data_IF_367928776844
#
_entry.id   IF_367928776844
#
_cell.length_a   1.000
_cell.length_b   1.000
_cell.length_c   1.000
_cell.angle_alpha   90.00
_cell.angle_beta   90.00
_cell.angle_gamma   90.00
#
_symmetry.space_group_name_H-M   'P 1'
#
loop_
_entity.id
_entity.type
_entity.pdbx_description
1 polymer ?
#
# COMPACT_ATOMS: atom_id res chain seq x y z
N UNK A 1 -50.38 29.45 30.12
CA UNK A 1 -51.71 28.41 29.10
C UNK A 1 -50.03 28.32 27.95
N UNK A 2 -49.65 26.75 28.22
CA UNK A 2 -48.90 25.84 27.77
C UNK A 2 -49.13 26.01 26.71
N UNK A 3 -48.10 25.97 25.34
CA UNK A 3 -48.20 25.92 24.22
C UNK A 3 -46.69 24.86 23.66
N UNK A 4 -46.63 23.79 24.00
CA UNK A 4 -46.17 22.29 23.60
C UNK A 4 -46.04 22.43 21.89
N UNK A 5 -44.77 23.01 21.00
CA UNK A 5 -44.10 23.11 19.82
C UNK A 5 -43.12 21.66 20.03
N UNK A 6 -44.11 20.16 20.09
CA UNK A 6 -43.61 18.94 19.03
C UNK A 6 -43.51 19.40 17.88
N UNK A 7 -42.70 19.48 17.08
CA UNK A 7 -42.58 19.32 15.78
C UNK A 7 -41.50 18.84 15.49
N UNK A 8 -41.38 17.17 15.01
CA UNK A 8 -40.65 16.38 14.45
C UNK A 8 -39.91 17.03 13.01
N UNK A 9 -38.73 16.92 12.60
CA UNK A 9 -38.49 16.71 11.12
C UNK A 9 -36.59 16.46 11.76
N UNK A 10 -36.21 15.10 11.91
CA UNK A 10 -34.63 14.80 11.77
C UNK A 10 -34.69 15.54 10.14
N UNK A 11 -34.03 16.42 9.58
CA UNK A 11 -33.57 16.57 8.61
C UNK A 11 -32.35 15.15 8.18
N UNK A 12 -32.43 14.69 7.14
CA UNK A 12 -31.45 13.90 7.13
C UNK A 12 -30.05 14.73 6.66
N UNK A 13 -28.76 13.98 7.54
CA UNK A 13 -27.69 14.58 7.33
C UNK A 13 -27.17 13.83 6.38
N UNK A 14 -27.60 13.64 4.90
CA UNK A 14 -27.22 13.37 3.97
C UNK A 14 -27.22 14.65 2.92
N UNK A 15 -26.04 14.93 2.07
CA UNK A 15 -25.99 15.78 1.56
C UNK A 15 -25.04 16.83 1.28
N UNK A 16 -24.01 17.22 2.09
CA UNK A 16 -23.01 18.18 2.23
C UNK A 16 -21.99 18.10 0.97
N UNK A 17 -21.39 16.69 0.88
CA UNK A 17 -21.04 15.87 -0.27
C UNK A 17 -21.38 16.12 -1.76
N UNK A 18 -22.74 15.78 -2.07
CA UNK A 18 -22.70 15.30 -3.70
C UNK A 18 -23.20 16.94 -4.25
N UNK A 19 -23.78 18.12 -3.28
CA UNK A 19 -23.57 19.33 -3.54
C UNK A 19 -22.56 19.93 -3.80
N UNK A 20 -21.65 19.80 -2.84
CA UNK A 20 -20.32 20.09 -3.22
C UNK A 20 -19.65 19.67 -4.13
N UNK A 21 -19.84 18.58 -4.60
CA UNK A 21 -19.30 17.62 -5.96
C UNK A 21 -20.10 17.94 -7.05
N UNK A 22 -21.21 18.13 -6.87
CA UNK A 22 -21.92 18.95 -7.96
C UNK A 22 -22.01 20.00 -8.65
N UNK A 23 -21.37 21.55 -7.41
CA UNK A 23 -21.04 22.41 -8.26
C UNK A 23 -19.51 22.68 -8.30
N UNK A 24 -18.68 21.85 -8.10
CA UNK A 24 -17.16 21.48 -8.26
C UNK A 24 -16.64 21.22 -9.89
N UNK A 25 -18.11 20.24 -10.49
CA UNK A 25 -17.93 19.44 -11.73
C UNK A 25 -18.85 19.88 -12.53
N UNK A 26 -19.14 20.53 -13.66
CA UNK A 26 -19.79 20.46 -14.09
C UNK A 26 -21.12 19.11 -15.42
N UNK A 27 -20.23 18.00 -15.55
CA UNK A 27 -20.93 16.79 -15.94
C UNK A 27 -20.50 15.61 -14.87
N UNK A 28 -21.27 14.89 -14.71
CA UNK A 28 -21.31 13.23 -14.47
C UNK A 28 -19.65 12.83 -15.16
N UNK A 29 -19.51 12.65 -16.25
CA UNK A 29 -18.67 12.34 -16.93
C UNK A 29 -17.40 13.17 -16.36
N UNK A 30 -17.27 14.13 -16.12
CA UNK A 30 -16.08 14.74 -15.61
C UNK A 30 -15.46 14.38 -13.96
N UNK A 31 -16.90 14.30 -13.49
CA UNK A 31 -16.37 13.65 -11.99
C UNK A 31 -15.13 12.02 -12.32
N UNK A 32 -16.24 11.41 -13.03
CA UNK A 32 -15.67 10.18 -13.36
C UNK A 32 -14.58 10.08 -13.89
N UNK A 33 -14.07 10.90 -14.76
CA UNK A 33 -12.58 11.13 -15.15
C UNK A 33 -11.84 11.60 -14.24
N UNK A 34 -11.93 12.78 -13.23
CA UNK A 34 -11.51 13.00 -11.88
C UNK A 34 -11.01 12.05 -11.31
N UNK A 35 -12.25 10.85 -10.97
CA UNK A 35 -11.84 9.49 -10.07
C UNK A 35 -10.76 9.08 -10.64
N UNK A 36 -10.90 8.62 -11.91
CA UNK A 36 -9.79 7.80 -12.71
C UNK A 36 -8.50 8.16 -12.63
N UNK A 37 -8.57 9.78 -12.70
CA UNK A 37 -7.22 9.99 -12.90
C UNK A 37 -6.55 10.33 -11.35
N UNK A 38 -7.50 10.18 -10.54
CA UNK A 38 -6.78 10.41 -9.11
C UNK A 38 -6.22 9.03 -8.68
N UNK A 39 -7.23 7.72 -8.67
CA UNK A 39 -7.16 6.64 -8.87
C UNK A 39 -5.59 6.00 -9.45
N UNK A 40 -5.50 6.80 -10.85
CA UNK A 40 -4.15 5.96 -11.78
C UNK A 40 -3.22 6.99 -10.82
N UNK A 41 -3.13 8.13 -10.46
CA UNK A 41 -2.52 9.13 -9.50
C UNK A 41 -1.87 8.42 -8.38
N UNK A 42 -2.32 7.95 -7.68
CA UNK A 42 -2.29 7.58 -6.24
C UNK A 42 -2.18 6.05 -6.69
N UNK A 43 -2.54 4.80 -7.63
CA UNK A 43 -1.49 3.98 -8.02
C UNK A 43 -0.25 4.17 -8.61
N UNK A 44 0.07 4.75 -9.42
CA UNK A 44 1.54 5.21 -9.52
C UNK A 44 2.29 5.53 -8.36
N UNK A 45 2.32 6.42 -7.55
CA UNK A 45 2.53 6.92 -6.45
C UNK A 45 2.88 5.66 -5.65
N UNK A 46 1.48 5.01 -5.24
CA UNK A 46 1.79 3.53 -4.74
C UNK A 46 3.16 2.85 -5.11
N UNK A 47 3.08 2.52 -6.28
CA UNK A 47 4.03 1.80 -7.00
C UNK A 47 5.62 2.50 -7.16
N UNK A 48 5.80 3.84 -7.43
CA UNK A 48 6.86 4.31 -7.43
C UNK A 48 7.51 4.02 -5.49
N UNK A 49 6.66 4.46 -4.36
CA UNK A 49 6.86 4.00 -3.04
C UNK A 49 7.58 2.25 -3.00
N UNK A 50 6.72 1.62 -3.68
CA UNK A 50 6.92 0.43 -3.51
C UNK A 50 8.11 -0.10 -3.83
N UNK A 51 8.96 0.38 -5.65
CA UNK A 51 9.80 0.45 -6.32
C UNK A 51 10.87 0.73 -5.51
N UNK A 52 11.06 2.03 -5.35
CA UNK A 52 11.97 2.54 -4.14
C UNK A 52 12.26 1.50 -3.21
N UNK A 53 11.65 1.22 -2.42
CA UNK A 53 11.19 0.37 -1.13
C UNK A 53 12.56 -1.29 -1.25
N UNK A 54 11.55 -2.03 -2.87
CA UNK A 54 12.41 -2.75 -3.39
C UNK A 54 14.18 -2.52 -3.81
N UNK A 55 14.30 -1.48 -4.32
CA UNK A 55 15.43 -1.31 -4.75
C UNK A 55 16.41 -0.90 -3.24
N UNK A 56 15.85 -0.40 -2.32
CA UNK A 56 16.68 -0.30 -1.01
C UNK A 56 16.69 -1.70 -0.46
N UNK A 57 16.27 -2.51 -0.36
CA UNK A 57 15.90 -3.81 -0.36
C UNK A 57 16.79 -4.61 -0.85
N UNK A 58 16.64 -4.59 -2.09
CA UNK A 58 18.10 -5.08 -2.79
C UNK A 58 19.36 -4.56 -2.49
N UNK A 59 19.57 -3.17 -2.45
CA UNK A 59 20.82 -2.89 -1.90
C UNK A 59 21.62 -3.39 -0.15
N UNK A 60 20.43 -3.49 0.80
CA UNK A 60 20.81 -3.99 1.68
C UNK A 60 20.83 -5.57 1.65
N UNK A 61 20.57 -6.39 0.56
CA UNK A 61 20.88 -7.57 0.88
C UNK A 61 22.85 -7.76 0.24
N UNK A 62 22.56 -7.13 -0.93
CA UNK A 62 24.02 -7.11 -1.60
C UNK A 62 25.02 -6.48 -0.22
N UNK A 63 25.02 -5.49 0.32
CA UNK A 63 25.96 -4.80 1.48
C UNK A 63 25.64 -6.34 2.76
N UNK A 64 24.78 -6.79 2.59
CA UNK A 64 24.81 -7.98 3.90
C UNK A 64 25.78 -9.18 3.22
N UNK A 65 25.64 -9.81 1.98
CA UNK A 65 25.85 -10.63 1.80
C UNK A 65 27.56 -10.20 1.13
N UNK A 66 28.24 -8.92 0.86
CA UNK A 66 29.24 -8.67 0.84
C UNK A 66 30.10 -8.40 2.24
N UNK A 67 29.07 -8.46 3.05
CA UNK A 67 29.65 -8.24 4.41
C UNK A 67 29.93 -9.42 5.43
N UNK A 68 29.24 -10.30 5.00
CA UNK A 68 29.44 -12.01 5.01
C UNK A 68 30.42 -12.59 4.42
N UNK A 69 31.25 -12.25 3.58
CA UNK A 69 32.14 -12.90 2.36
C UNK A 69 33.05 -12.24 3.04
N UNK A 70 33.38 -11.44 3.92
CA UNK A 70 34.40 -10.40 4.59
C UNK A 70 36.11 -11.59 4.79
N UNK A 71 36.57 -11.94 4.30
CA UNK A 71 37.58 -13.23 4.62
C UNK A 71 38.82 -12.62 5.34
N UNK A 72 39.06 -11.69 6.21
CA UNK A 72 39.89 -10.98 6.74
C UNK A 72 40.16 -11.87 8.20
N UNK A 73 41.28 -12.65 8.14
CA UNK A 73 41.42 -12.99 9.52
C UNK A 73 41.57 -12.34 11.32
N UNK A 74 41.98 -11.20 10.89
CA UNK A 74 42.18 -10.01 12.11
C UNK A 74 40.41 -9.99 12.64
N UNK A 75 40.06 -9.43 11.71
CA UNK A 75 38.67 -8.71 12.40
C UNK A 75 37.89 -9.01 11.45
N UNK A 76 37.91 -9.86 10.65
CA UNK A 76 36.91 -11.05 9.80
C UNK A 76 35.69 -11.46 10.44
N UNK A 77 35.61 -12.02 11.75
CA UNK A 77 34.66 -12.86 12.59
C UNK A 77 33.91 -11.18 13.23
N UNK A 78 34.47 -10.76 14.03
CA UNK A 78 33.57 -9.40 14.28
C UNK A 78 32.95 -9.15 13.78
N UNK A 79 33.40 -8.43 12.44
CA UNK A 79 32.77 -7.97 11.52
C UNK A 79 31.40 -8.71 11.09
N UNK A 80 31.44 -9.60 10.64
CA UNK A 80 30.77 -10.61 9.77
C UNK A 80 29.22 -10.93 11.33
N UNK A 81 29.58 -10.75 12.34
CA UNK A 81 28.53 -10.34 13.16
C UNK A 81 28.32 -9.24 13.24
N UNK A 82 28.28 -8.25 13.72
CA UNK A 82 28.36 -6.76 14.01
C UNK A 82 27.21 -6.15 13.14
N UNK A 83 27.52 -6.03 11.19
CA UNK A 83 27.84 -5.48 10.27
C UNK A 83 26.59 -6.05 10.03
N UNK A 84 26.30 -7.68 9.62
CA UNK A 84 25.59 -8.43 8.78
C UNK A 84 24.15 -8.33 10.04
N UNK A 85 24.28 -8.50 11.28
CA UNK A 85 23.18 -8.17 11.88
C UNK A 85 22.75 -6.61 12.47
N UNK A 86 23.39 -5.38 12.42
CA UNK A 86 22.98 -4.36 12.02
C UNK A 86 21.84 -4.10 10.90
N UNK A 87 22.89 -4.69 9.98
CA UNK A 87 21.79 -4.61 8.70
C UNK A 87 20.31 -5.61 8.55
N UNK A 88 20.53 -6.39 8.89
CA UNK A 88 19.48 -7.55 9.38
C UNK A 88 18.47 -6.67 10.00
N UNK A 89 18.57 -6.36 11.19
CA UNK A 89 17.95 -5.18 11.89
C UNK A 89 17.31 -4.07 11.35
N UNK A 90 18.33 -3.57 10.02
CA UNK A 90 17.81 -2.02 9.02
C UNK A 90 16.63 -2.31 8.34
N UNK A 91 17.18 -3.60 7.65
CA UNK A 91 16.11 -4.72 6.90
C UNK A 91 14.63 -4.91 7.35
N UNK A 92 14.78 -4.99 8.96
CA UNK A 92 13.45 -5.36 9.89
C UNK A 92 12.81 -4.10 10.01
N UNK A 93 13.41 -2.72 10.54
CA UNK A 93 12.84 -1.61 10.81
C UNK A 93 12.46 -0.48 9.41
N UNK A 94 13.04 -0.71 8.12
CA UNK A 94 12.52 -0.62 7.18
C UNK A 94 11.51 -1.51 6.52
N UNK A 95 11.28 -2.62 6.91
CA UNK A 95 10.28 -2.99 6.10
C UNK A 95 9.13 -2.80 7.15
N UNK A 96 9.10 -2.63 8.36
CA UNK A 96 8.07 -2.32 9.11
C UNK A 96 7.83 -0.52 9.18
N UNK A 97 8.50 0.03 8.41
CA UNK A 97 8.02 1.76 8.35
C UNK A 97 7.39 1.77 6.81
N UNK A 98 7.94 0.69 6.28
CA UNK A 98 7.02 0.81 4.61
C UNK A 98 5.54 0.39 4.42
N UNK A 99 5.70 0.05 5.50
CA UNK A 99 3.72 -1.04 5.92
C UNK A 99 3.00 0.05 6.11
N UNK A 100 2.93 0.62 6.82
CA UNK A 100 1.93 1.92 7.34
C UNK A 100 1.36 2.58 5.58
N UNK A 101 2.66 3.19 5.36
CA UNK A 101 2.79 3.59 4.08
C UNK A 101 1.89 3.14 2.72
N UNK A 102 2.79 2.53 2.51
CA UNK A 102 2.34 1.04 1.06
C UNK A 102 0.65 0.81 1.67
N UNK A 103 -0.30 0.66 3.40
CA UNK A 103 -1.41 0.49 3.45
C UNK A 103 -2.39 1.65 3.54
N UNK A 104 -1.69 2.58 3.85
CA UNK A 104 -2.16 4.36 3.95
C UNK A 104 -2.65 4.20 2.48
N UNK A 105 -1.70 4.09 1.22
CA UNK A 105 -2.19 4.65 -0.31
C UNK A 105 -3.41 3.44 -0.11
N UNK A 106 -2.93 2.20 0.06
CA UNK A 106 -4.12 0.95 -0.63
C UNK A 106 -5.45 1.33 -0.40
N UNK A 107 -5.57 1.97 1.26
CA UNK A 107 -6.81 2.28 1.72
C UNK A 107 -7.43 4.11 0.60
N UNK A 108 -6.92 4.84 1.05
CA UNK A 108 -6.90 6.01 -0.23
C UNK A 108 -7.54 5.39 -1.46
N UNK A 109 -7.05 4.70 -2.45
CA UNK A 109 -7.42 4.03 -4.15
C UNK A 109 -8.63 3.40 -3.49
N UNK A 110 -8.57 2.36 -2.63
CA UNK A 110 -10.06 1.82 -2.12
C UNK A 110 -10.97 2.68 -1.60
N UNK A 111 -11.16 3.84 -1.73
CA UNK A 111 -11.89 5.14 -1.26
C UNK A 111 -12.49 5.89 -2.38
N UNK A 112 -11.31 6.05 -3.19
CA UNK A 112 -11.29 6.59 -4.41
C UNK A 112 -12.15 5.66 -5.43
N UNK A 113 -12.23 4.35 -5.54
CA UNK A 113 -12.54 3.03 -6.46
C UNK A 113 -14.12 3.02 -5.20
N UNK A 114 -14.43 3.32 -4.05
CA UNK A 114 -15.96 3.04 -3.55
C UNK A 114 -16.63 4.60 -4.68
N UNK A 115 -16.02 5.32 -3.97
CA UNK A 115 -17.10 6.41 -4.55
C UNK A 115 -17.24 6.76 -6.24
N UNK A 116 -16.27 6.10 -7.70
CA UNK A 116 -16.54 5.48 -8.51
C UNK A 116 -17.53 4.45 -8.63
N UNK A 117 -17.64 3.46 -7.70
CA UNK A 117 -18.92 2.63 -7.61
C UNK A 117 -19.92 3.32 -7.15
N UNK A 118 -20.55 4.26 -5.98
CA UNK A 118 -21.61 4.76 -5.98
C UNK A 118 -22.16 5.64 -7.18
N UNK A 119 -21.21 6.05 -7.58
CA UNK A 119 -21.34 7.54 -8.90
C UNK A 119 -22.39 6.55 -9.90
N UNK A 120 -21.48 5.18 -9.65
CA UNK A 120 -22.21 4.67 -10.85
C UNK A 120 -23.51 3.84 -10.66
N UNK A 121 -23.47 3.47 -9.46
CA UNK A 121 -24.96 3.04 -8.88
C UNK A 121 -25.91 3.69 -8.97
N UNK A 122 -25.99 5.08 -8.84
CA UNK A 122 -26.74 6.32 -8.56
C UNK A 122 -27.33 6.62 -9.79
N UNK A 123 -26.49 6.56 -10.85
CA UNK A 123 -26.99 7.23 -11.84
C UNK A 123 -27.10 5.92 -13.31
N UNK A 124 -28.29 5.12 -12.94
CA UNK A 124 -28.24 3.99 -13.58
C UNK A 124 -28.09 4.26 -15.37
N UNK A 125 -28.45 5.77 -15.72
CA UNK A 125 -28.70 6.00 -17.31
C UNK A 125 -27.15 6.29 -17.49
N UNK A 126 -26.25 6.16 -16.97
CA UNK A 126 -24.93 6.54 -16.88
C UNK A 126 -24.13 4.92 -17.63
N UNK A 127 -24.47 3.95 -16.08
CA UNK A 127 -23.94 2.84 -15.83
C UNK A 127 -24.17 1.81 -17.59
N UNK A 128 -25.50 2.34 -18.09
CA UNK A 128 -26.11 1.23 -19.24
C UNK A 128 -25.20 2.34 -20.22
N UNK A 129 -24.76 3.16 -20.37
CA UNK A 129 -24.00 3.72 -21.74
C UNK A 129 -22.52 4.12 -21.42
N UNK A 130 -22.36 3.16 -20.36
CA UNK A 130 -20.92 2.49 -19.93
C UNK A 130 -20.87 1.38 -20.64
N UNK A 131 -21.78 0.12 -20.31
CA UNK A 131 -21.96 -1.12 -20.36
C UNK A 131 -21.70 -1.16 -22.27
N UNK A 132 -22.79 -0.51 -22.64
CA UNK A 132 -22.76 -0.60 -24.12
C UNK A 132 -21.45 -0.28 -24.96
N UNK A 133 -20.17 0.28 -24.26
CA UNK A 133 -19.12 0.64 -25.07
C UNK A 133 -18.08 -0.29 -24.61
N UNK A 134 -17.74 -1.24 -25.79
CA UNK A 134 -16.92 -2.59 -25.84
C UNK A 134 -15.46 -2.30 -25.41
N UNK A 135 -15.13 -1.01 -25.06
CA UNK A 135 -14.06 -0.72 -24.54
C UNK A 135 -14.16 -0.88 -22.90
N UNK A 136 -15.24 -0.61 -22.30
CA UNK A 136 -15.33 -0.17 -21.20
C UNK A 136 -16.46 -1.58 -20.38
N UNK A 137 -16.03 -2.85 -20.50
CA UNK A 137 -16.79 -3.88 -19.68
C UNK A 137 -16.49 -3.69 -18.26
N UNK A 138 -17.38 -4.05 -17.70
CA UNK A 138 -17.52 -4.50 -15.80
C UNK A 138 -16.59 -5.10 -15.67
N UNK A 139 -15.99 -6.06 -16.43
CA UNK A 139 -14.77 -6.73 -16.25
C UNK A 139 -13.49 -6.08 -16.29
N UNK A 140 -12.98 -5.11 -16.80
CA UNK A 140 -12.15 -3.96 -16.51
C UNK A 140 -12.02 -3.36 -15.58
N UNK A 141 -13.14 -2.85 -14.67
CA UNK A 141 -13.46 -1.80 -13.79
C UNK A 141 -13.32 -3.02 -12.75
N UNK A 142 -13.53 -3.83 -12.33
CA UNK A 142 -13.46 -5.08 -11.36
C UNK A 142 -12.41 -4.74 -9.84
N UNK A 143 -12.82 -4.43 -9.10
CA UNK A 143 -12.24 -4.27 -7.68
C UNK A 143 -11.50 -5.08 -7.47
N UNK A 144 -11.99 -6.71 -7.50
CA UNK A 144 -10.97 -7.57 -7.36
C UNK A 144 -9.73 -8.05 -8.23
N UNK A 145 -9.70 -7.82 -9.47
CA UNK A 145 -8.35 -7.76 -10.63
C UNK A 145 -7.58 -6.42 -9.51
N UNK A 146 -7.71 -5.13 -9.18
CA UNK A 146 -7.16 -4.56 -8.35
C UNK A 146 -6.70 -4.73 -7.00
N UNK A 147 -7.18 -5.67 -5.93
CA UNK A 147 -7.16 -5.98 -4.75
C UNK A 147 -6.41 -6.90 -5.38
N UNK A 148 -6.02 -7.68 -5.90
CA UNK A 148 -5.06 -8.56 -6.38
C UNK A 148 -4.01 -8.07 -6.78
N UNK A 149 -3.98 -7.47 -7.45
CA UNK A 149 -2.31 -6.17 -7.61
C UNK A 149 -1.88 -5.50 -6.40
N UNK A 150 -2.61 -5.12 -5.59
CA UNK A 150 -2.28 -4.18 -4.15
C UNK A 150 -1.78 -5.93 -3.33
N UNK A 151 -1.99 -6.99 -3.30
CA UNK A 151 -1.97 -8.03 -2.35
C UNK A 151 -0.53 -7.69 -2.64
N UNK A 152 0.11 -7.84 -3.99
CA UNK A 152 1.55 -7.67 -3.76
C UNK A 152 2.48 -6.89 -3.10
N UNK A 153 2.72 -6.00 -3.33
CA UNK A 153 2.56 -4.34 -2.40
C UNK A 153 2.72 -4.61 -0.91
N UNK A 154 1.24 -5.11 -0.81
CA UNK A 154 1.12 -5.22 0.96
C UNK A 154 1.71 -6.45 1.46
N UNK A 155 2.00 -7.59 0.61
CA UNK A 155 2.96 -8.72 1.04
C UNK A 155 4.05 -8.10 1.49
N UNK A 156 4.73 -7.79 0.72
CA UNK A 156 6.12 -7.65 0.00
C UNK A 156 6.94 -6.50 1.66
N UNK A 157 6.26 -5.76 2.57
CA UNK A 157 6.92 -5.87 3.75
C UNK A 157 6.85 -6.82 4.75
N UNK A 158 6.06 -7.65 4.85
CA UNK A 158 5.93 -8.82 5.55
C UNK A 158 6.90 -9.71 5.11
N UNK A 159 6.98 -10.09 3.73
CA UNK A 159 8.08 -11.20 3.26
C UNK A 159 9.81 -10.75 3.31
N UNK A 160 10.12 -9.90 3.48
CA UNK A 160 11.10 -9.07 3.59
C UNK A 160 11.54 -8.59 5.55
N UNK A 161 10.29 -8.78 6.24
CA UNK A 161 10.32 -8.56 7.57
C UNK A 161 10.97 -10.11 7.96
N UNK A 162 10.54 -11.12 7.26
CA UNK A 162 10.70 -12.78 7.79
C UNK A 162 12.04 -13.11 7.14
N UNK A 163 12.68 -12.57 5.89
CA UNK A 163 13.25 -12.48 5.19
C UNK A 163 14.81 -12.68 6.20
N UNK A 164 14.66 -10.65 6.55
CA UNK A 164 15.62 -10.43 7.75
C UNK A 164 15.85 -11.07 8.98
N UNK A 165 14.77 -11.47 9.40
CA UNK A 165 14.58 -12.35 10.49
C UNK A 165 15.10 -13.74 10.56
N UNK A 166 15.21 -13.81 9.57
CA UNK A 166 15.84 -15.61 8.65
C UNK A 166 17.34 -15.35 8.98
N UNK A 167 17.81 -14.55 8.04
CA UNK A 167 19.15 -13.56 7.77
C UNK A 167 20.02 -13.44 9.54
N UNK A 168 19.16 -12.39 10.24
CA UNK A 168 19.55 -12.39 11.22
C UNK A 168 19.80 -13.15 12.29
N UNK A 169 18.96 -14.43 12.27
CA UNK A 169 19.03 -15.19 13.22
C UNK A 169 20.39 -16.40 12.93
N UNK A 170 20.32 -16.50 11.33
CA UNK A 170 21.32 -17.24 10.71
C UNK A 170 22.86 -16.67 10.85
N UNK A 171 23.41 -15.25 10.64
CA UNK A 171 24.62 -14.78 11.23
C UNK A 171 24.69 -14.79 12.64
N UNK A 172 23.72 -14.87 14.00
CA UNK A 172 23.94 -14.93 14.97
C UNK A 172 24.46 -16.50 15.18
N UNK A 173 23.71 -17.26 14.47
CA UNK A 173 23.65 -18.45 14.51
C UNK A 173 24.96 -19.53 13.63
N UNK A 174 25.88 -19.01 13.08
CA UNK A 174 26.79 -19.29 12.43
C UNK A 174 27.99 -18.74 13.56
N UNK A 175 28.39 -17.51 14.19
CA UNK A 175 28.68 -17.17 15.04
C UNK A 175 28.66 -18.48 16.42
N UNK A 176 27.50 -18.55 17.17
CA UNK A 176 27.92 -18.90 17.68
C UNK A 176 28.09 -20.92 17.74
N UNK A 177 27.95 -20.97 16.63
CA UNK A 177 28.50 -22.35 16.48
C UNK A 177 29.88 -22.45 16.00
N UNK A 178 30.62 -21.31 15.37
CA UNK A 178 31.85 -21.00 15.36
C UNK A 178 32.60 -21.42 16.31
N UNK A 179 32.02 -20.28 17.57
CA UNK A 179 32.99 -20.17 18.89
C UNK A 179 32.91 -21.33 19.58
N UNK A 180 31.81 -22.18 19.81
CA UNK A 180 31.47 -23.79 20.07
C UNK A 180 32.45 -24.69 19.74
N UNK A 181 33.26 -24.42 18.34
CA UNK A 181 34.10 -25.39 18.17
C UNK A 181 35.90 -24.82 18.35
N UNK A 182 35.99 -23.93 19.50
CA UNK A 182 36.82 -23.64 20.04
C UNK A 182 37.37 -24.24 21.24
#
# INVERSE_FOLDING_TARGET
MSRIITSPEAEPVEDDSEVSDSLMFGTPKERLDFYRREIQYETNLMADRTNAYLAAQSFLVIAFASSMANANPDWGDMFTLVVPTMLALLGIVSSLNAWPGIRASAAIIGHWHFKQEQLLRSEPKFGHAYDESPLFSEHESSKERYLKSLRFSLRSPWLFTIFWAALGAFSVWLQLSSSAKV
#
